data_IF_639122082891
#
_entry.id   IF_639122082891
#
_cell.length_a   1.000
_cell.length_b   1.000
_cell.length_c   1.000
_cell.angle_alpha   90.00
_cell.angle_beta   90.00
_cell.angle_gamma   90.00
#
_symmetry.space_group_name_H-M   'P 1'
#
loop_
_entity.id
_entity.type
_entity.pdbx_description
1 polymer ?
#
# COMPACT_ATOMS: atom_id res chain seq x y z
N UNK A 1 19.38 -16.18 14.30
CA UNK A 1 17.99 -15.70 14.40
C UNK A 1 17.30 -14.65 13.24
N UNK A 2 16.85 -14.75 12.57
CA UNK A 2 16.72 -14.15 11.59
C UNK A 2 15.67 -13.03 12.47
N UNK A 3 16.22 -11.49 12.17
CA UNK A 3 15.83 -10.63 12.97
C UNK A 3 14.37 -10.03 12.13
N UNK A 4 13.46 -9.66 12.76
CA UNK A 4 11.80 -9.38 12.65
C UNK A 4 11.94 -7.86 12.51
N UNK A 5 11.55 -7.37 11.53
CA UNK A 5 11.59 -6.12 10.88
C UNK A 5 10.65 -5.38 12.05
N UNK A 6 11.47 -3.94 12.36
CA UNK A 6 11.00 -3.21 13.36
C UNK A 6 9.41 -2.76 13.04
N UNK A 7 9.46 -2.94 11.70
CA UNK A 7 7.88 -2.39 11.20
C UNK A 7 6.78 -3.26 11.08
N UNK A 8 5.59 -3.36 11.77
CA UNK A 8 4.80 -4.12 11.58
C UNK A 8 2.87 -3.60 11.13
N UNK A 9 2.87 -3.84 10.19
CA UNK A 9 1.21 -3.73 9.75
C UNK A 9 0.19 -4.11 10.80
N UNK A 10 -1.01 -3.51 11.32
CA UNK A 10 -1.41 -3.36 11.97
C UNK A 10 -3.16 -3.62 11.55
N UNK A 11 -3.36 -3.04 10.91
CA UNK A 11 -4.49 -3.25 10.00
C UNK A 11 -4.57 -2.52 8.27
N UNK A 12 -5.25 -3.52 7.67
CA UNK A 12 -5.41 -2.83 6.23
C UNK A 12 -6.81 -2.61 6.04
N UNK A 13 -7.70 -1.92 5.03
CA UNK A 13 -8.79 -1.84 5.02
C UNK A 13 -8.30 -1.03 3.02
N UNK A 14 -10.02 -1.39 2.10
CA UNK A 14 -9.80 -1.27 1.30
C UNK A 14 -11.04 -0.95 0.61
N UNK A 15 -11.05 0.57 -0.12
CA UNK A 15 -12.71 0.92 -0.34
C UNK A 15 -12.36 1.26 -1.68
N UNK A 16 -13.04 1.71 -2.93
CA UNK A 16 -13.31 1.95 -3.89
C UNK A 16 -13.50 3.56 -3.74
N UNK A 17 -12.61 4.59 -4.66
CA UNK A 17 -12.96 6.15 -4.49
C UNK A 17 -13.88 5.99 -5.87
N UNK A 18 -15.18 6.38 -4.94
CA UNK A 18 -16.18 6.96 -6.15
C UNK A 18 -16.21 8.28 -6.49
N UNK A 19 -15.85 8.76 -7.99
CA UNK A 19 -15.97 9.72 -8.47
C UNK A 19 -17.60 10.07 -9.19
N UNK A 20 -17.93 11.88 -8.78
CA UNK A 20 -18.74 12.25 -9.20
C UNK A 20 -19.32 12.36 -10.53
N UNK A 21 -17.58 12.55 -11.25
CA UNK A 21 -17.45 12.93 -12.82
C UNK A 21 -17.12 11.37 -13.29
N UNK A 22 -18.05 10.75 -14.01
CA UNK A 22 -18.09 9.55 -14.58
C UNK A 22 -17.28 9.30 -16.11
N UNK A 23 -16.32 10.22 -15.89
CA UNK A 23 -15.07 10.48 -17.35
C UNK A 23 -13.72 9.90 -17.19
N UNK A 24 -13.60 9.42 -15.82
CA UNK A 24 -12.30 8.37 -15.67
C UNK A 24 -13.09 7.16 -15.87
N UNK A 25 -12.67 6.45 -17.10
CA UNK A 25 -12.89 4.95 -17.68
C UNK A 25 -12.19 3.70 -16.19
N UNK A 26 -11.10 4.03 -15.57
CA UNK A 26 -9.85 3.64 -14.75
C UNK A 26 -11.21 3.74 -12.84
N UNK A 27 -10.97 2.44 -12.50
CA UNK A 27 -11.05 2.38 -11.03
C UNK A 27 -10.46 2.69 -9.88
N UNK A 28 -10.50 3.71 -8.84
CA UNK A 28 -9.53 4.13 -8.39
C UNK A 28 -9.84 3.39 -6.95
N UNK A 29 -9.13 2.69 -6.26
CA UNK A 29 -9.37 2.61 -4.87
C UNK A 29 -7.96 3.32 -3.65
N UNK A 30 -8.67 3.32 -2.76
CA UNK A 30 -8.14 4.11 -1.41
C UNK A 30 -7.39 2.38 -0.62
N UNK A 31 -6.03 2.00 -0.72
CA UNK A 31 -5.64 1.27 0.57
C UNK A 31 -5.34 2.07 1.76
N UNK A 32 -5.96 2.01 2.67
CA UNK A 32 -5.65 2.67 4.04
C UNK A 32 -5.06 1.31 4.63
N UNK A 33 -3.88 1.58 5.67
CA UNK A 33 -3.43 1.00 6.58
C UNK A 33 -2.64 1.27 7.51
N UNK A 34 -3.09 0.34 8.65
CA UNK A 34 -1.82 0.74 10.33
C UNK A 34 -0.49 0.29 10.22
N UNK A 35 0.54 1.57 10.30
CA UNK A 35 2.27 1.08 10.54
C UNK A 35 2.70 1.18 12.17
N UNK A 36 3.23 0.55 13.06
CA UNK A 36 3.84 0.54 13.98
C UNK A 36 5.02 1.70 14.32
N UNK A 37 5.37 2.25 13.32
CA UNK A 37 6.63 2.88 13.19
C UNK A 37 7.12 3.35 11.85
N UNK A 38 6.52 4.56 11.16
CA UNK A 38 7.07 5.01 10.03
C UNK A 38 8.44 5.52 10.02
N UNK A 39 9.50 5.84 10.97
CA UNK A 39 10.77 5.85 11.24
C UNK A 39 11.65 4.78 10.57
N UNK A 40 11.14 3.63 10.63
CA UNK A 40 12.36 2.67 10.09
C UNK A 40 12.02 2.16 8.92
N UNK A 41 10.39 2.31 8.43
CA UNK A 41 10.16 2.06 7.15
C UNK A 41 10.47 2.60 5.81
N UNK A 42 10.76 1.89 4.72
CA UNK A 42 11.10 2.33 3.51
C UNK A 42 10.89 2.44 2.28
N UNK A 43 9.94 0.91 2.02
CA UNK A 43 9.02 0.81 0.56
C UNK A 43 7.76 0.27 1.25
N UNK A 44 6.60 0.50 1.14
CA UNK A 44 5.64 -0.13 0.58
C UNK A 44 5.26 -1.09 -0.50
N UNK A 45 5.00 -2.32 -0.53
CA UNK A 45 4.95 -3.41 -1.12
C UNK A 45 3.40 -3.61 -1.41
N UNK A 46 2.28 -3.04 -2.88
CA UNK A 46 1.21 -3.60 -2.72
C UNK A 46 1.05 -4.55 -3.91
N UNK A 47 1.05 -5.85 -3.68
CA UNK A 47 0.60 -6.72 -4.73
C UNK A 47 -0.97 -6.97 -5.31
N UNK A 48 -1.36 -6.67 -6.46
CA UNK A 48 -2.67 -6.83 -6.61
C UNK A 48 -2.56 -7.92 -7.25
N UNK A 49 -3.70 -9.22 -7.09
CA UNK A 49 -3.19 -10.92 -7.46
C UNK A 49 -4.51 -11.62 -7.43
N UNK A 50 -4.23 -12.80 -8.13
CA UNK A 50 -5.28 -13.46 -8.64
C UNK A 50 -5.78 -14.36 -7.20
N UNK A 51 -4.45 -15.21 -6.64
CA UNK A 51 -4.62 -15.21 -5.05
C UNK A 51 -3.26 -14.50 -4.08
N UNK A 52 -3.07 -14.95 -3.00
CA UNK A 52 -2.31 -14.31 -2.01
C UNK A 52 -1.00 -14.20 -2.38
N UNK A 53 -0.22 -13.25 -2.23
CA UNK A 53 1.27 -13.34 -2.36
C UNK A 53 1.28 -13.32 -3.73
N UNK A 54 0.45 -13.03 -4.89
CA UNK A 54 0.89 -12.90 -6.17
C UNK A 54 0.80 -11.50 -6.60
N UNK A 55 1.70 -11.16 -7.24
CA UNK A 55 1.89 -10.08 -8.10
C UNK A 55 1.14 -10.02 -9.48
N UNK A 56 0.53 -10.84 -9.74
CA UNK A 56 0.09 -11.61 -11.16
C UNK A 56 -0.70 -10.13 -11.80
N UNK A 57 -1.40 -9.40 -11.28
CA UNK A 57 -2.47 -8.56 -11.97
C UNK A 57 -1.89 -7.45 -11.73
N UNK A 58 -1.36 -6.94 -10.94
CA UNK A 58 -0.46 -5.13 -10.55
C UNK A 58 0.78 -5.31 -9.03
N UNK A 59 1.37 -4.98 -9.62
CA UNK A 59 2.71 -4.62 -7.93
C UNK A 59 2.95 -3.42 -8.19
N UNK A 60 2.47 -2.54 -6.91
CA UNK A 60 3.36 -1.19 -6.54
C UNK A 60 3.54 -1.11 -5.53
N UNK A 61 5.27 -0.51 -6.08
CA UNK A 61 6.12 0.40 -5.05
C UNK A 61 5.86 1.54 -4.76
N UNK A 62 5.92 1.74 -3.54
CA UNK A 62 5.66 3.16 -3.04
C UNK A 62 6.90 3.21 -1.96
N UNK A 63 7.61 4.96 -2.06
CA UNK A 63 8.85 4.98 -0.79
C UNK A 63 7.93 5.76 -0.38
N UNK A 64 8.63 5.47 1.10
CA UNK A 64 8.22 6.06 2.87
C UNK A 64 9.11 6.77 3.02
N UNK A 65 9.40 8.72 2.80
CA UNK A 65 10.35 9.46 2.53
C UNK A 65 9.86 10.31 3.99
N UNK A 66 11.75 10.83 4.46
CA UNK A 66 10.91 11.62 5.29
C UNK A 66 11.46 13.07 5.17
N UNK A 67 10.51 13.69 5.22
CA UNK A 67 11.02 15.57 5.19
C UNK A 67 10.39 16.36 6.16
N UNK A 68 11.09 17.10 6.71
CA UNK A 68 11.00 18.43 7.75
C UNK A 68 10.12 17.47 9.30
N UNK A 69 10.59 15.92 9.44
CA UNK A 69 10.17 15.49 10.51
C UNK A 69 9.00 14.94 10.60
N UNK A 70 8.47 14.90 9.22
CA UNK A 70 7.25 14.51 8.56
C UNK A 70 7.53 13.16 7.63
N UNK A 71 6.48 11.92 7.99
CA UNK A 71 6.55 11.15 6.78
C UNK A 71 5.76 10.65 5.73
N UNK A 72 5.97 10.47 4.96
CA UNK A 72 4.88 10.38 3.40
C UNK A 72 5.10 9.58 2.81
N UNK A 73 4.05 8.90 2.56
CA UNK A 73 4.34 7.75 1.42
C UNK A 73 4.17 8.31 -0.05
N UNK A 74 5.40 8.19 -1.09
CA UNK A 74 5.31 8.86 -2.73
C UNK A 74 5.39 7.79 -3.37
N UNK A 75 4.32 7.77 -4.13
CA UNK A 75 4.20 7.10 -5.30
C UNK A 75 3.30 8.01 -6.53
N UNK A 76 3.77 7.30 -7.87
CA UNK A 76 3.25 8.26 -8.89
C UNK A 76 3.53 9.92 -8.97
N UNK A 77 4.49 10.29 -8.23
CA UNK A 77 5.05 11.80 -8.14
C UNK A 77 3.89 12.39 -7.28
N UNK A 78 2.88 11.94 -6.31
CA UNK A 78 2.22 12.20 -5.46
C UNK A 78 2.44 11.94 -4.19
N UNK A 79 2.44 12.57 -3.01
CA UNK A 79 3.23 12.65 -1.72
C UNK A 79 1.89 12.45 -0.60
N UNK A 80 1.20 11.36 0.29
CA UNK A 80 0.54 11.66 1.07
C UNK A 80 1.31 11.34 2.42
N UNK A 81 0.65 12.55 3.41
CA UNK A 81 1.39 12.58 4.78
C UNK A 81 0.52 10.93 5.46
N UNK A 82 1.66 10.62 6.26
CA UNK A 82 1.32 9.84 7.45
C UNK A 82 0.82 10.49 8.74
N UNK A 83 0.19 9.90 9.07
CA UNK A 83 -0.30 11.21 9.91
C UNK A 83 -0.95 9.69 11.42
N UNK A 84 -0.44 10.17 12.47
CA UNK A 84 -0.20 9.26 13.79
C UNK A 84 0.85 8.01 13.01
N UNK A 85 0.00 6.51 13.34
CA UNK A 85 0.31 5.45 12.19
C UNK A 85 -0.65 5.17 11.26
N UNK A 86 -1.79 6.04 10.99
CA UNK A 86 -2.59 6.11 9.80
C UNK A 86 -1.93 5.97 8.22
N UNK A 87 -1.88 5.62 7.32
CA UNK A 87 -1.56 5.72 5.97
C UNK A 87 -2.30 5.35 5.08
N UNK A 88 -2.41 6.34 3.99
CA UNK A 88 -3.17 6.28 2.55
C UNK A 88 -2.64 6.53 1.57
N UNK A 89 -2.91 5.35 0.21
CA UNK A 89 -2.48 5.54 -0.61
C UNK A 89 -3.52 5.47 -1.64
N UNK A 90 -3.88 6.32 -2.67
CA UNK A 90 -4.80 6.28 -3.87
C UNK A 90 -4.06 5.42 -4.86
N UNK A 91 -4.91 4.14 -5.46
CA UNK A 91 -4.24 3.38 -6.55
C UNK A 91 -5.38 3.37 -7.63
N UNK A 92 -4.73 3.57 -8.91
CA UNK A 92 -5.49 3.64 -10.16
C UNK A 92 -5.36 2.39 -10.64
N UNK A 93 -6.22 1.58 -11.32
CA UNK A 93 -6.86 0.40 -11.77
C UNK A 93 -7.36 0.33 -13.24
N UNK A 94 -6.66 -0.03 -14.17
CA UNK A 94 -7.88 -0.46 -15.38
C UNK A 94 -8.33 -1.19 -15.13
N UNK A 95 -10.06 -1.11 -16.01
CA UNK A 95 -11.00 -2.02 -16.23
C UNK A 95 -10.66 -3.30 -16.02
N UNK A 96 -9.54 -4.22 -16.45
CA UNK A 96 -8.91 -5.53 -16.55
C UNK A 96 -8.70 -5.44 -15.18
N UNK A 97 -7.79 -4.86 -15.11
CA UNK A 97 -6.61 -4.82 -13.25
C UNK A 97 -7.84 -5.10 -12.35
N UNK A 98 -9.11 -4.62 -12.33
CA UNK A 98 -10.22 -4.26 -11.25
C UNK A 98 -10.87 -5.42 -11.69
N UNK A 99 -11.16 -6.37 -12.67
CA UNK A 99 -11.80 -7.48 -12.69
C UNK A 99 -10.82 -8.93 -12.51
N UNK A 100 -9.57 -8.44 -12.44
CA UNK A 100 -9.13 -9.62 -12.42
C UNK A 100 -8.27 -9.90 -10.65
N UNK A 101 -8.42 -8.70 -10.40
CA UNK A 101 -7.84 -9.21 -9.08
C UNK A 101 -8.97 -9.50 -7.76
N UNK A 102 -8.76 -11.03 -7.16
CA UNK A 102 -9.28 -11.23 -5.60
C UNK A 102 -8.18 -10.60 -4.69
N UNK A 103 -7.35 -10.72 -4.66
CA UNK A 103 -6.38 -9.87 -3.43
C UNK A 103 -5.25 -9.27 -3.78
N UNK A 104 -5.68 -8.26 -2.34
CA UNK A 104 -4.36 -7.50 -1.96
C UNK A 104 -3.85 -8.15 -1.04
N UNK A 105 -2.31 -7.70 -1.45
CA UNK A 105 -1.52 -8.25 -0.33
C UNK A 105 -0.26 -6.77 -0.09
N UNK A 106 -0.13 -6.69 0.59
CA UNK A 106 0.13 -5.06 1.81
C UNK A 106 1.21 -6.07 2.17
N UNK A 107 2.65 -5.27 2.01
CA UNK A 107 3.97 -5.09 3.43
C UNK A 107 4.54 -4.37 3.10
N UNK A 108 5.72 -3.99 4.32
CA UNK A 108 6.64 -2.89 4.09
C UNK A 108 7.91 -3.42 4.28
N UNK A 109 8.70 -3.12 3.88
CA UNK A 109 10.82 -3.35 3.47
C UNK A 109 11.08 -2.00 4.55
N UNK A 110 11.66 -2.94 5.42
CA UNK A 110 12.06 -1.35 6.22
C UNK A 110 13.56 -1.38 5.99
N UNK A 111 14.58 0.27 6.83
CA UNK A 111 15.79 0.72 6.26
C UNK A 111 16.83 -0.58 6.31
N UNK A 112 16.94 -1.77 7.08
CA UNK A 112 17.46 -3.14 6.88
C UNK A 112 17.52 -3.63 5.79
N UNK A 113 15.93 -3.33 5.07
CA UNK A 113 15.75 -4.46 3.84
C UNK A 113 14.91 -5.54 4.70
N UNK A 114 14.69 -5.57 5.96
CA UNK A 114 13.46 -6.68 6.57
C UNK A 114 12.25 -6.43 5.90
N UNK A 115 11.23 -7.49 5.75
CA UNK A 115 9.86 -7.00 5.54
C UNK A 115 9.23 -7.36 6.64
N UNK A 116 7.98 -6.87 6.81
CA UNK A 116 7.20 -6.89 8.05
C UNK A 116 6.37 -7.94 7.64
N UNK A 117 5.47 -8.28 8.68
CA UNK A 117 4.28 -9.22 8.43
C UNK A 117 3.31 -8.81 7.11
N UNK A 118 2.96 -9.56 6.63
CA UNK A 118 1.98 -9.40 5.23
C UNK A 118 0.48 -9.35 5.58
N UNK A 119 -0.25 -8.61 5.36
CA UNK A 119 -1.58 -8.02 5.43
C UNK A 119 -2.60 -8.73 4.53
N UNK A 120 -3.43 -8.93 4.00
CA UNK A 120 -4.38 -9.52 3.17
C UNK A 120 -5.80 -7.99 3.06
N UNK A 121 -6.31 -8.29 1.88
CA UNK A 121 -7.55 -7.66 1.66
C UNK A 121 -7.79 -8.82 0.38
N UNK A 122 -9.14 -9.26 0.90
CA UNK A 122 -10.13 -10.15 -0.25
C UNK A 122 -11.01 -9.39 -0.52
N UNK A 123 -11.22 -9.02 -1.90
CA UNK A 123 -12.27 -8.31 -3.02
C UNK A 123 -13.79 -9.25 -2.37
#
# INVERSE_FOLDING_TARGET
>A
MAAQSSVQIKDIYVQPITGIDSTSMNNQLEVMFKMNNQADASVLHLQFGTAQDLGDVLTIDASIIEQGGKYYVSYGGVEQLIVGYDTSLSVELTQSQESAYSYITLYIGDINGESSNKLYFIK
#
